data_IF_793928240250
#
_entry.id   IF_793928240250
#
_cell.length_a   1.000
_cell.length_b   1.000
_cell.length_c   1.000
_cell.angle_alpha   90.00
_cell.angle_beta   90.00
_cell.angle_gamma   90.00
#
_symmetry.space_group_name_H-M   'P 1'
#
loop_
_entity.id
_entity.type
_entity.pdbx_description
1 polymer ?
#
# COMPACT_ATOMS: atom_id res chain seq x y z
N UNK A 1 -40.76 17.22 -4.96
CA UNK A 1 -41.11 16.04 -5.18
C UNK A 1 -40.21 15.73 -6.17
N UNK A 2 -39.43 15.33 -6.77
CA UNK A 2 -38.96 14.69 -8.03
C UNK A 2 -39.33 13.25 -8.46
N UNK A 3 -40.09 12.75 -9.24
CA UNK A 3 -40.57 11.26 -9.85
C UNK A 3 -39.20 10.83 -10.39
N UNK A 4 -38.49 10.50 -10.35
CA UNK A 4 -37.46 8.94 -10.50
C UNK A 4 -38.32 8.10 -11.46
N UNK A 5 -38.54 8.45 -12.63
CA UNK A 5 -38.82 7.08 -13.73
C UNK A 5 -38.08 6.25 -13.76
N UNK A 6 -37.73 5.12 -13.40
CA UNK A 6 -37.33 4.28 -13.65
C UNK A 6 -37.57 3.25 -15.29
N UNK A 7 -36.72 3.35 -16.18
CA UNK A 7 -37.03 2.96 -17.30
C UNK A 7 -36.63 1.58 -17.44
N UNK A 8 -37.48 0.64 -16.43
CA UNK A 8 -37.16 -0.75 -16.90
C UNK A 8 -37.48 -1.19 -18.59
N UNK A 9 -36.33 -1.39 -18.77
CA UNK A 9 -36.12 -2.37 -19.99
C UNK A 9 -36.34 -3.54 -20.05
N UNK A 10 -37.65 -4.25 -20.34
CA UNK A 10 -37.98 -5.58 -20.67
C UNK A 10 -37.82 -6.30 -21.74
N UNK A 11 -36.34 -6.93 -21.30
CA UNK A 11 -35.94 -7.71 -22.41
C UNK A 11 -36.79 -8.67 -23.04
N UNK A 12 -37.70 -8.47 -24.04
CA UNK A 12 -38.56 -9.50 -24.85
C UNK A 12 -38.14 -10.73 -25.23
N UNK A 13 -38.43 -11.54 -24.78
CA UNK A 13 -38.13 -13.43 -24.77
C UNK A 13 -37.74 -13.59 -26.58
N UNK A 14 -36.50 -13.96 -26.64
CA UNK A 14 -36.34 -13.71 -28.38
C UNK A 14 -35.97 -15.44 -28.66
N UNK A 15 -36.22 -15.67 -29.84
CA UNK A 15 -35.97 -17.23 -30.48
C UNK A 15 -34.76 -17.18 -30.97
N UNK A 16 -34.05 -18.31 -30.94
CA UNK A 16 -33.13 -18.24 -31.51
C UNK A 16 -32.58 -18.18 -33.34
N UNK A 17 -34.04 -18.45 -33.67
CA UNK A 17 -34.46 -18.06 -35.31
C UNK A 17 -33.99 -16.80 -35.77
N UNK A 18 -34.53 -15.67 -34.98
CA UNK A 18 -34.39 -14.13 -35.30
C UNK A 18 -33.37 -13.20 -35.51
N UNK A 19 -32.22 -13.69 -35.53
CA UNK A 19 -30.91 -13.40 -35.91
C UNK A 19 -30.13 -14.41 -36.57
N UNK A 20 -30.49 -13.97 -37.44
CA UNK A 20 -29.45 -14.53 -38.72
C UNK A 20 -28.19 -14.09 -38.97
N UNK A 21 -27.32 -13.41 -38.01
CA UNK A 21 -26.17 -12.43 -37.95
C UNK A 21 -25.38 -13.00 -36.99
N UNK A 22 -24.27 -13.36 -37.39
CA UNK A 22 -23.23 -13.99 -36.04
C UNK A 22 -22.78 -12.37 -35.37
N UNK A 23 -23.08 -12.45 -33.90
CA UNK A 23 -22.12 -11.44 -33.34
C UNK A 23 -21.60 -12.50 -32.00
N UNK A 24 -20.80 -13.48 -32.07
CA UNK A 24 -20.52 -14.12 -30.53
C UNK A 24 -19.62 -13.11 -30.23
N UNK A 25 -20.48 -12.78 -29.26
CA UNK A 25 -19.54 -11.97 -27.72
C UNK A 25 -18.99 -13.01 -27.00
N UNK A 26 -17.62 -13.09 -27.11
CA UNK A 26 -16.85 -14.06 -26.15
C UNK A 26 -17.43 -13.96 -24.96
N UNK A 27 -18.01 -13.31 -24.61
CA UNK A 27 -18.46 -13.21 -22.58
C UNK A 27 -19.73 -13.04 -22.63
N UNK A 28 -20.73 -12.67 -23.12
CA UNK A 28 -22.01 -12.18 -22.33
C UNK A 28 -23.32 -12.41 -23.62
N UNK A 29 -24.57 -13.21 -22.85
CA UNK A 29 -25.51 -13.30 -22.91
C UNK A 29 -26.12 -12.75 -24.30
N UNK A 30 -25.72 -13.85 -25.33
CA UNK A 30 -26.50 -14.75 -26.49
C UNK A 30 -28.03 -14.46 -25.71
N UNK A 31 -29.25 -13.35 -26.09
CA UNK A 31 -30.40 -13.38 -25.57
C UNK A 31 -31.27 -14.57 -25.63
N UNK A 32 -30.77 -15.89 -26.11
CA UNK A 32 -31.29 -16.99 -26.39
C UNK A 32 -31.87 -17.49 -24.79
N UNK A 33 -32.50 -17.10 -24.64
CA UNK A 33 -32.97 -17.52 -23.22
C UNK A 33 -33.63 -18.43 -22.77
N UNK A 34 -34.74 -18.91 -24.14
CA UNK A 34 -35.57 -20.30 -23.54
C UNK A 34 -34.88 -21.12 -24.34
N UNK A 35 -34.53 -21.11 -25.72
CA UNK A 35 -33.79 -21.96 -26.51
C UNK A 35 -32.54 -22.25 -27.02
N UNK A 36 -31.78 -23.43 -26.82
CA UNK A 36 -30.33 -23.17 -27.89
C UNK A 36 -30.71 -23.92 -29.43
N UNK A 37 -29.34 -23.11 -30.24
CA UNK A 37 -29.76 -24.12 -31.11
C UNK A 37 -28.43 -25.51 -31.16
N UNK A 38 -29.04 -26.52 -31.15
CA UNK A 38 -28.40 -28.10 -31.08
C UNK A 38 -27.28 -27.84 -32.26
N UNK A 39 -27.73 -27.95 -33.81
CA UNK A 39 -27.78 -27.96 -34.73
C UNK A 39 -27.84 -27.09 -35.82
N UNK A 40 -26.33 -26.33 -36.35
CA UNK A 40 -26.15 -25.31 -37.44
C UNK A 40 -26.10 -25.63 -38.84
N UNK A 41 -26.61 -25.18 -39.61
CA UNK A 41 -26.50 -25.19 -41.16
C UNK A 41 -25.30 -24.84 -41.88
N UNK A 42 -24.77 -25.47 -42.94
CA UNK A 42 -23.66 -24.74 -43.23
C UNK A 42 -24.22 -23.06 -43.51
N UNK A 43 -25.20 -22.78 -43.53
CA UNK A 43 -25.33 -21.23 -43.72
C UNK A 43 -25.46 -20.39 -42.34
N UNK A 44 -24.80 -21.20 -41.48
CA UNK A 44 -25.25 -20.58 -40.18
C UNK A 44 -26.61 -20.41 -39.31
N UNK A 45 -27.57 -20.93 -40.07
CA UNK A 45 -29.13 -21.36 -39.81
C UNK A 45 -29.18 -22.25 -38.90
N UNK A 46 -30.15 -21.72 -38.06
CA UNK A 46 -30.45 -23.03 -36.66
C UNK A 46 -31.15 -24.02 -37.39
N UNK A 47 -31.01 -25.09 -37.57
CA UNK A 47 -31.93 -26.45 -37.65
C UNK A 47 -32.44 -27.23 -37.11
N UNK A 48 -31.92 -26.99 -35.25
CA UNK A 48 -32.54 -27.57 -34.15
C UNK A 48 -32.47 -27.17 -33.40
N UNK A 49 -33.43 -26.61 -32.43
CA UNK A 49 -33.72 -25.50 -31.42
C UNK A 49 -34.19 -26.79 -30.10
N UNK A 50 -33.31 -26.63 -29.07
CA UNK A 50 -33.92 -27.24 -27.93
C UNK A 50 -34.44 -26.54 -26.64
N UNK A 51 -35.25 -26.78 -25.60
CA UNK A 51 -35.28 -25.83 -25.00
C UNK A 51 -34.22 -26.02 -23.53
N UNK A 52 -33.95 -24.67 -23.25
CA UNK A 52 -32.58 -24.42 -22.27
C UNK A 52 -32.59 -25.08 -21.26
N UNK A 53 -31.90 -26.49 -21.00
CA UNK A 53 -32.12 -27.02 -19.41
C UNK A 53 -30.39 -27.29 -18.91
N UNK A 54 -30.46 -27.03 -18.09
CA UNK A 54 -28.77 -26.92 -17.24
C UNK A 54 -27.97 -27.94 -17.80
N UNK A 55 -28.49 -29.10 -18.01
CA UNK A 55 -27.43 -30.41 -18.94
C UNK A 55 -27.37 -29.71 -20.39
N UNK A 56 -28.26 -29.58 -20.80
CA UNK A 56 -28.13 -28.71 -22.34
C UNK A 56 -27.43 -27.44 -22.59
N UNK A 57 -27.01 -26.41 -21.74
CA UNK A 57 -26.30 -25.46 -21.74
C UNK A 57 -24.75 -25.77 -21.42
N UNK A 58 -24.08 -25.03 -22.35
CA UNK A 58 -22.97 -25.83 -22.69
C UNK A 58 -22.03 -24.52 -22.20
N UNK A 59 -22.31 -23.92 -21.16
CA UNK A 59 -21.94 -22.64 -20.25
C UNK A 59 -20.44 -23.11 -19.64
N UNK A 60 -19.43 -23.49 -20.45
CA UNK A 60 -18.20 -24.00 -19.39
C UNK A 60 -17.81 -23.12 -18.45
N UNK A 61 -18.34 -21.78 -17.89
CA UNK A 61 -18.21 -21.39 -17.22
C UNK A 61 -18.42 -22.23 -15.54
N UNK A 62 -19.29 -22.80 -15.44
CA UNK A 62 -19.64 -23.57 -14.29
C UNK A 62 -18.53 -24.62 -13.71
N UNK A 63 -18.30 -25.30 -15.49
CA UNK A 63 -17.07 -26.41 -15.40
C UNK A 63 -15.91 -26.25 -15.15
N UNK A 64 -15.55 -24.97 -15.17
CA UNK A 64 -14.36 -24.46 -14.98
C UNK A 64 -14.15 -23.47 -13.68
N UNK A 65 -15.21 -22.78 -13.16
CA UNK A 65 -14.91 -22.09 -12.00
C UNK A 65 -15.52 -22.50 -11.10
N UNK A 66 -14.71 -23.22 -10.13
CA UNK A 66 -15.33 -23.64 -8.46
C UNK A 66 -15.80 -22.96 -7.76
N UNK A 67 -16.87 -22.79 -7.13
CA UNK A 67 -17.28 -21.43 -6.36
C UNK A 67 -16.14 -20.99 -5.32
N UNK A 68 -16.34 -19.91 -5.18
CA UNK A 68 -15.56 -19.55 -3.89
C UNK A 68 -15.77 -19.91 -2.55
N UNK A 69 -16.89 -19.86 -2.78
CA UNK A 69 -17.23 -20.27 -1.56
C UNK A 69 -16.80 -21.52 -0.57
N UNK A 70 -17.05 -22.36 -1.87
CA UNK A 70 -16.79 -24.05 -1.48
C UNK A 70 -15.20 -24.45 -0.85
N UNK A 71 -14.33 -23.33 -1.69
CA UNK A 71 -13.05 -23.56 -1.71
C UNK A 71 -12.51 -22.65 -0.21
N UNK A 72 -13.26 -22.20 0.27
CA UNK A 72 -12.88 -21.23 1.38
C UNK A 72 -13.36 -22.57 2.89
N UNK A 73 -14.61 -22.65 2.84
CA UNK A 73 -15.01 -24.18 3.67
C UNK A 73 -14.20 -24.89 3.93
N UNK A 74 -13.29 -25.65 2.32
CA UNK A 74 -12.65 -26.55 2.47
C UNK A 74 -11.40 -26.30 3.15
N UNK A 75 -10.68 -25.00 2.85
CA UNK A 75 -9.72 -23.99 3.82
C UNK A 75 -9.66 -24.85 5.28
N UNK A 76 -11.12 -23.84 6.03
CA UNK A 76 -11.26 -23.24 7.15
C UNK A 76 -11.34 -24.49 7.87
N UNK A 77 -11.76 -26.04 7.28
CA UNK A 77 -12.35 -27.32 7.68
C UNK A 77 -10.80 -28.21 8.26
N UNK A 78 -9.87 -28.04 7.18
CA UNK A 78 -8.61 -28.39 7.03
C UNK A 78 -7.41 -27.55 8.12
N UNK A 79 -7.87 -26.36 8.28
CA UNK A 79 -7.22 -25.33 9.60
C UNK A 79 -7.75 -25.61 10.85
N UNK A 80 -9.20 -26.33 10.67
CA UNK A 80 -9.65 -26.78 12.41
C UNK A 80 -9.06 -28.29 12.65
N UNK A 81 -8.71 -28.90 11.66
CA UNK A 81 -8.55 -30.13 11.96
C UNK A 81 -6.84 -30.00 12.36
N UNK A 82 -5.86 -29.48 12.08
CA UNK A 82 -4.98 -29.28 12.50
C UNK A 82 -4.58 -28.90 13.68
N UNK A 83 -5.16 -28.29 14.66
CA UNK A 83 -5.34 -27.50 15.56
C UNK A 83 -4.68 -28.36 16.90
N UNK A 84 -4.00 -29.46 16.83
CA UNK A 84 -3.31 -29.90 18.13
C UNK A 84 -1.75 -29.81 18.71
N UNK A 85 -2.59 -28.85 19.57
CA UNK A 85 -1.18 -28.59 20.89
C UNK A 85 0.17 -27.57 20.37
N UNK A 86 0.53 -28.59 19.65
CA UNK A 86 2.14 -27.45 19.28
C UNK A 86 1.96 -26.38 18.19
N UNK A 87 0.76 -26.80 17.04
CA UNK A 87 0.31 -25.63 16.28
C UNK A 87 0.23 -24.15 16.69
N UNK A 88 -0.70 -24.08 18.08
CA UNK A 88 -1.38 -23.18 18.17
C UNK A 88 -0.05 -22.24 18.90
N UNK A 89 1.55 -22.63 19.71
CA UNK A 89 2.42 -22.02 20.25
C UNK A 89 2.67 -21.08 18.96
N UNK A 90 3.22 -22.12 18.26
CA UNK A 90 3.88 -21.54 16.65
C UNK A 90 3.02 -20.49 16.08
N UNK A 91 1.51 -20.47 15.90
CA UNK A 91 0.75 -19.94 15.24
C UNK A 91 0.90 -18.57 16.07
N UNK A 92 0.91 -18.61 17.71
CA UNK A 92 1.20 -17.87 18.47
C UNK A 92 2.21 -16.17 18.14
N UNK A 93 3.66 -17.36 17.97
CA UNK A 93 5.06 -16.79 17.57
C UNK A 93 4.63 -16.12 16.70
N UNK A 94 3.62 -16.53 15.29
CA UNK A 94 4.32 -16.12 14.08
C UNK A 94 3.60 -15.30 13.91
N UNK A 95 2.19 -14.74 14.75
CA UNK A 95 0.97 -13.54 14.97
C UNK A 95 1.96 -12.66 15.62
N UNK A 96 2.59 -12.81 16.74
CA UNK A 96 3.40 -12.15 17.45
C UNK A 96 4.57 -11.00 16.43
N UNK A 97 5.86 -12.51 15.36
CA UNK A 97 6.62 -12.03 15.07
C UNK A 97 5.61 -10.88 13.72
N UNK A 98 4.53 -11.15 12.86
CA UNK A 98 3.71 -10.70 11.79
C UNK A 98 3.46 -8.84 12.87
N UNK A 99 2.91 -8.79 13.59
CA UNK A 99 2.89 -7.66 14.07
C UNK A 99 4.19 -6.61 14.61
N UNK A 100 5.34 -7.59 15.19
CA UNK A 100 6.54 -6.65 15.30
C UNK A 100 7.06 -6.55 13.71
N UNK A 101 7.39 -7.53 12.85
CA UNK A 101 7.55 -6.85 11.41
C UNK A 101 6.84 -5.86 10.72
N UNK A 102 5.27 -5.85 11.37
CA UNK A 102 4.78 -4.99 11.13
C UNK A 102 4.95 -3.44 11.52
N UNK A 103 5.13 -3.63 12.81
CA UNK A 103 5.34 -1.73 13.59
C UNK A 103 7.15 -1.96 12.83
N UNK A 104 7.66 -2.70 12.94
CA UNK A 104 9.12 -2.32 11.69
C UNK A 104 9.02 -1.48 10.91
N UNK A 105 8.42 -2.35 9.81
CA UNK A 105 8.04 -1.71 8.37
C UNK A 105 7.46 -0.79 8.58
N UNK A 106 6.68 -0.18 9.82
CA UNK A 106 5.92 1.20 9.11
C UNK A 106 6.80 1.83 9.91
N UNK A 107 7.60 1.87 10.94
CA UNK A 107 8.61 3.14 11.28
C UNK A 107 9.43 3.24 10.27
N UNK A 108 10.15 2.19 9.88
CA UNK A 108 11.19 2.26 8.56
C UNK A 108 10.67 3.08 7.40
N UNK A 109 9.32 2.66 6.90
CA UNK A 109 8.96 3.57 5.88
C UNK A 109 8.81 4.93 6.37
N UNK A 110 7.74 5.11 7.31
CA UNK A 110 7.78 6.87 7.79
C UNK A 110 9.26 7.14 8.21
N UNK A 111 10.43 6.56 8.41
CA UNK A 111 11.72 7.28 8.42
C UNK A 111 12.04 7.56 7.18
N UNK A 112 11.96 6.52 6.00
CA UNK A 112 12.70 6.62 5.04
C UNK A 112 11.63 8.11 3.95
N UNK A 113 10.06 7.92 4.32
CA UNK A 113 9.38 8.72 3.42
C UNK A 113 9.73 10.36 3.85
N UNK A 114 10.26 10.56 5.59
CA UNK A 114 11.02 11.39 6.30
C UNK A 114 12.19 12.24 5.38
N UNK A 115 12.98 11.19 5.23
CA UNK A 115 14.41 11.33 4.65
C UNK A 115 14.22 12.09 3.40
N UNK A 116 13.25 11.16 2.34
CA UNK A 116 12.62 11.91 1.13
C UNK A 116 12.13 13.30 1.24
N UNK A 117 11.38 13.45 2.12
CA UNK A 117 10.52 14.78 2.03
C UNK A 117 12.05 15.77 2.68
N UNK A 118 12.45 15.66 3.67
CA UNK A 118 13.01 16.33 3.75
C UNK A 118 14.36 17.11 2.85
N UNK A 119 14.70 16.31 2.12
CA UNK A 119 15.34 16.45 0.77
C UNK A 119 14.63 17.71 -0.53
N UNK A 120 13.18 17.74 -0.15
CA UNK A 120 12.52 18.29 -0.81
C UNK A 120 12.24 19.71 0.00
N UNK A 121 12.21 19.27 1.36
CA UNK A 121 11.78 20.55 2.09
C UNK A 121 12.81 21.63 2.54
N UNK A 122 13.98 21.14 2.75
CA UNK A 122 15.31 22.12 3.45
C UNK A 122 16.41 21.49 1.67
N UNK A 123 17.30 22.75 1.29
CA UNK A 123 18.20 22.96 0.59
C UNK A 123 19.04 22.56 1.29
N UNK A 124 20.19 22.69 0.68
CA UNK A 124 21.85 22.51 1.11
C UNK A 124 22.00 23.72 1.98
N UNK A 125 21.64 24.98 1.66
CA UNK A 125 22.06 25.88 1.86
C UNK A 125 21.06 26.15 3.13
N UNK A 126 19.91 25.74 3.56
CA UNK A 126 19.39 26.35 4.61
C UNK A 126 19.65 26.21 5.67
N UNK A 127 19.82 27.35 7.05
CA UNK A 127 19.85 28.18 8.29
C UNK A 127 19.80 26.66 9.09
N UNK A 128 18.42 25.82 8.92
CA UNK A 128 18.09 25.19 9.91
C UNK A 128 18.33 23.39 9.17
N UNK A 129 18.66 22.70 10.23
CA UNK A 129 18.84 21.26 9.33
C UNK A 129 17.76 20.52 10.61
N UNK A 130 17.09 19.27 10.01
CA UNK A 130 16.29 18.75 10.98
C UNK A 130 17.14 17.16 11.23
N UNK A 131 17.33 17.12 12.76
CA UNK A 131 18.01 16.04 13.63
C UNK A 131 17.09 14.97 13.62
N UNK A 132 17.33 13.80 13.80
CA UNK A 132 16.76 12.85 14.50
C UNK A 132 16.98 12.49 15.44
N UNK A 133 15.64 12.69 16.70
CA UNK A 133 15.98 12.03 18.11
C UNK A 133 16.21 10.63 18.10
N UNK A 134 16.82 10.48 19.50
CA UNK A 134 16.83 9.27 20.33
C UNK A 134 15.64 8.04 19.52
N UNK A 135 14.31 8.71 19.66
CA UNK A 135 13.22 7.94 19.76
C UNK A 135 12.70 7.37 18.41
N UNK A 136 13.19 7.49 17.46
CA UNK A 136 13.40 7.32 16.03
C UNK A 136 12.36 7.72 15.29
N UNK A 137 11.34 8.60 16.28
CA UNK A 137 10.16 8.72 15.68
C UNK A 137 10.12 10.52 15.36
N UNK A 138 10.60 11.37 16.56
CA UNK A 138 10.68 12.80 17.05
C UNK A 138 11.91 13.21 16.50
N UNK A 139 11.78 14.54 16.03
CA UNK A 139 12.75 15.55 15.25
C UNK A 139 12.71 16.54 16.19
N UNK A 140 14.35 17.13 15.91
CA UNK A 140 14.44 18.42 16.07
C UNK A 140 14.38 19.41 15.23
N UNK A 141 14.65 20.88 15.41
CA UNK A 141 14.97 21.75 14.04
C UNK A 141 16.00 22.45 14.57
N UNK A 142 16.93 22.31 14.45
CA UNK A 142 18.31 22.78 15.09
C UNK A 142 19.10 24.21 13.81
N UNK A 143 19.61 25.16 14.38
CA UNK A 143 20.09 25.86 13.70
C UNK A 143 21.38 25.55 13.31
N UNK A 144 21.81 25.62 11.48
CA UNK A 144 23.18 24.80 10.80
C UNK A 144 24.25 25.25 11.76
N UNK A 145 24.22 26.30 12.93
CA UNK A 145 25.76 26.24 14.05
C UNK A 145 25.69 25.60 15.27
N UNK A 146 24.51 25.71 15.04
CA UNK A 146 23.93 24.96 16.81
C UNK A 146 24.13 22.98 16.83
N UNK A 147 23.60 22.38 15.02
CA UNK A 147 23.82 21.56 15.04
C UNK A 147 25.48 20.90 14.55
N UNK A 148 26.05 21.67 14.35
CA UNK A 148 27.81 21.62 14.07
C UNK A 148 28.30 21.65 15.09
N UNK A 149 28.01 22.48 16.48
CA UNK A 149 28.63 22.33 17.57
C UNK A 149 28.28 21.14 18.55
N UNK A 150 26.81 20.84 18.41
CA UNK A 150 26.44 19.45 18.62
C UNK A 150 26.93 18.50 18.16
N UNK A 151 27.64 18.14 17.02
CA UNK A 151 28.01 16.91 16.48
C UNK A 151 29.43 17.08 17.24
N UNK A 152 30.51 18.02 16.72
CA UNK A 152 31.82 18.52 17.67
C UNK A 152 31.82 18.27 19.08
N UNK A 153 30.89 18.00 19.79
CA UNK A 153 30.86 17.50 21.15
C UNK A 153 30.06 16.12 21.26
N UNK A 154 29.89 15.43 20.29
CA UNK A 154 29.32 14.02 19.56
C UNK A 154 27.99 13.93 20.45
N UNK A 155 27.36 14.34 20.27
CA UNK A 155 25.93 14.42 20.58
C UNK A 155 24.86 13.97 19.18
N UNK A 156 25.79 14.60 17.88
CA UNK A 156 25.02 14.19 16.42
C UNK A 156 25.77 13.28 15.89
N UNK A 157 25.49 11.84 15.33
CA UNK A 157 25.84 11.56 14.21
C UNK A 157 25.14 11.09 13.00
N UNK A 158 25.94 11.57 11.62
CA UNK A 158 24.77 11.16 10.44
C UNK A 158 23.19 12.11 10.65
N UNK A 159 23.02 13.12 11.07
CA UNK A 159 21.74 13.89 11.46
C UNK A 159 21.00 12.99 12.16
N UNK A 160 21.49 11.95 13.06
CA UNK A 160 20.76 11.06 14.07
C UNK A 160 21.21 11.44 15.74
N UNK A 161 20.75 12.06 16.28
CA UNK A 161 21.27 12.08 17.94
C UNK A 161 21.74 10.11 18.78
N UNK A 162 22.63 10.60 18.88
CA UNK A 162 23.17 9.16 19.61
C UNK A 162 22.66 9.53 21.33
N UNK A 163 23.09 10.79 22.10
CA UNK A 163 22.45 10.99 23.19
C UNK A 163 21.69 12.03 23.19
N UNK A 164 20.29 12.08 23.62
CA UNK A 164 19.79 13.43 23.70
C UNK A 164 19.82 14.61 24.68
N UNK A 165 20.65 15.66 23.90
CA UNK A 165 20.91 16.76 25.11
C UNK A 165 20.07 17.32 25.67
N UNK A 166 20.21 17.68 27.31
CA UNK A 166 19.62 18.61 28.06
C UNK A 166 19.47 19.47 27.23
N UNK A 167 18.14 20.56 27.83
CA UNK A 167 17.86 21.80 27.59
C UNK A 167 19.12 23.00 27.64
N UNK A 168 19.97 22.56 28.73
CA UNK A 168 21.31 23.14 29.09
C UNK A 168 22.27 23.11 27.61
N UNK A 169 22.45 21.92 27.43
CA UNK A 169 23.33 21.40 26.46
C UNK A 169 22.61 22.07 24.78
N UNK A 170 21.75 22.14 24.48
CA UNK A 170 20.67 22.79 23.67
C UNK A 170 20.99 24.51 23.50
N UNK A 171 20.74 25.49 25.17
CA UNK A 171 21.26 26.35 25.31
C UNK A 171 22.85 26.80 24.93
N UNK A 172 23.25 26.08 25.96
CA UNK A 172 25.06 26.42 25.52
C UNK A 172 25.47 26.12 24.13
N UNK A 173 25.05 25.36 23.59
CA UNK A 173 25.07 25.51 21.52
C UNK A 173 24.36 26.58 21.14
N UNK A 174 23.94 27.50 21.29
CA UNK A 174 23.05 28.71 21.00
C UNK A 174 24.08 29.34 21.18
N UNK A 175 24.47 29.69 22.67
CA UNK A 175 24.92 30.97 23.38
C UNK A 175 26.57 31.05 23.17
N UNK A 176 26.90 29.96 22.29
CA UNK A 176 28.33 29.90 21.98
C UNK A 176 29.09 30.82 20.60
N UNK A 177 27.23 32.02 20.62
CA UNK A 177 28.08 32.59 19.59
C UNK A 177 29.22 33.82 19.70
N UNK A 178 29.71 33.71 20.43
CA UNK A 178 31.16 34.65 20.44
C UNK A 178 31.70 34.56 20.09
N UNK A 179 32.57 33.33 20.01
CA UNK A 179 34.05 33.27 19.33
C UNK A 179 34.65 32.79 18.22
N UNK A 180 33.40 32.89 17.33
CA UNK A 180 34.13 31.95 15.80
C UNK A 180 34.57 33.35 15.21
N UNK A 181 34.21 34.44 14.75
CA UNK A 181 34.44 35.44 14.33
C UNK A 181 35.62 36.38 15.25
N UNK A 182 35.65 36.39 16.19
CA UNK A 182 36.87 37.30 17.25
C UNK A 182 37.63 36.52 17.32
N UNK A 183 37.97 35.28 17.73
CA UNK A 183 38.92 34.59 17.99
C UNK A 183 40.02 34.39 16.32
N UNK A 184 39.03 34.18 15.38
CA UNK A 184 39.83 33.99 14.31
C UNK A 184 40.33 35.70 13.01
N UNK A 185 39.61 36.54 13.92
CA UNK A 185 40.14 37.99 13.71
C UNK A 185 41.62 38.53 14.73
N UNK A 186 41.48 37.84 16.05
CA UNK A 186 42.53 38.46 16.93
C UNK A 186 43.63 37.41 16.60
N UNK A 187 43.67 36.26 15.88
CA UNK A 187 44.88 35.22 15.32
C UNK A 187 45.49 35.75 13.80
N UNK A 188 44.49 36.21 13.09
CA UNK A 188 44.88 37.10 12.18
C UNK A 188 45.44 38.43 12.01
N UNK A 189 45.24 39.15 13.60
CA UNK A 189 46.10 40.42 13.55
C UNK A 189 46.57 40.74 14.93
N UNK A 190 46.94 39.56 15.80
CA UNK A 190 47.18 39.36 17.31
C UNK A 190 48.85 38.23 16.74
N UNK A 191 49.65 38.81 16.11
CA UNK A 191 50.74 37.99 15.62
C UNK A 191 52.29 38.88 14.97
N UNK A 192 52.34 39.82 15.83
CA UNK A 192 53.87 40.63 15.57
C UNK A 192 53.70 41.70 16.66
N UNK A 193 54.66 41.20 17.88
CA UNK A 193 56.26 41.53 18.94
C UNK A 193 54.93 42.16 19.92
#
# INVERSE_FOLDING_TARGET
AYLLATMCTSVAPCFADEYGVEKEAPTLYTGETVEICTKRGPLGACLKTEFRTEDNDNDKAKKYFRDPAITLREKNEVLQGTAGGESNALVERLKQQTEDNKEKNRMDVERRTFENDQSATFGPFDRQVIILNTDGKTYTLLQNPQAMRLKKAGFIQDRKFIKQPTEDDLQAALEAEGDGLAGAVQSLFGGGN
#
